data_IF_849203120255
#
_entry.id   IF_849203120255
#
_cell.length_a   1.000
_cell.length_b   1.000
_cell.length_c   1.000
_cell.angle_alpha   90.00
_cell.angle_beta   90.00
_cell.angle_gamma   90.00
#
_symmetry.space_group_name_H-M   'P 1'
#
loop_
_entity.id
_entity.type
_entity.pdbx_description
1 polymer ?
#
# COMPACT_ATOMS: atom_id res chain seq x y z
N UNK A 1 7.09 -7.51 1.42
CA UNK A 1 6.12 -8.05 1.87
C UNK A 1 5.93 -9.00 2.72
N UNK A 2 5.03 -8.69 3.70
CA UNK A 2 5.01 -9.54 4.87
C UNK A 2 3.68 -10.41 4.74
N UNK A 3 2.67 -10.17 3.91
CA UNK A 3 1.51 -10.99 4.20
C UNK A 3 0.89 -11.06 2.67
N UNK A 4 0.76 -11.95 1.90
CA UNK A 4 -0.21 -12.64 0.93
C UNK A 4 -1.07 -13.65 1.32
N UNK A 5 -2.35 -12.65 1.20
CA UNK A 5 -4.00 -13.91 1.27
C UNK A 5 -5.14 -12.99 0.94
N UNK A 6 -5.67 -14.64 0.74
CA UNK A 6 -7.24 -14.00 0.10
C UNK A 6 -7.61 -13.48 0.87
N UNK A 7 -8.68 -12.23 1.45
CA UNK A 7 -9.17 -11.81 1.83
C UNK A 7 -10.85 -11.26 1.14
N UNK A 8 -11.81 -10.70 2.04
CA UNK A 8 -13.51 -10.24 1.71
C UNK A 8 -12.76 -8.55 1.06
N UNK A 9 -13.21 -8.14 0.25
CA UNK A 9 -13.08 -6.85 -0.37
C UNK A 9 -13.03 -5.56 1.02
N UNK A 10 -14.52 -6.13 1.15
CA UNK A 10 -15.11 -5.49 2.53
C UNK A 10 -15.26 -6.05 3.86
N UNK A 11 -15.17 -4.76 4.92
CA UNK A 11 -14.70 -5.45 6.49
C UNK A 11 -16.23 -6.00 6.83
N UNK A 12 -15.79 -7.79 7.55
CA UNK A 12 -16.78 -7.97 8.29
C UNK A 12 -17.25 -6.89 9.34
N UNK A 13 -18.91 -6.88 9.37
CA UNK A 13 -19.10 -5.89 11.00
C UNK A 13 -19.74 -4.40 10.78
N UNK A 14 -19.62 -4.08 11.90
CA UNK A 14 -20.30 -2.55 11.50
C UNK A 14 -19.24 -1.57 11.28
N UNK A 15 -19.54 -0.66 10.48
CA UNK A 15 -17.95 0.25 9.79
C UNK A 15 -18.46 1.65 10.44
N UNK A 16 -17.62 2.03 11.78
CA UNK A 16 -17.14 2.86 12.03
C UNK A 16 -16.60 4.08 11.44
N UNK A 17 -16.60 5.39 12.39
CA UNK A 17 -15.74 6.48 11.60
C UNK A 17 -13.94 5.68 11.86
N UNK A 18 -13.31 6.35 11.44
CA UNK A 18 -11.34 6.11 11.61
C UNK A 18 -11.06 7.45 12.37
N UNK A 19 -9.76 7.13 13.08
CA UNK A 19 -9.08 8.32 13.90
C UNK A 19 -9.62 9.53 13.69
N UNK A 20 -9.87 9.98 12.32
CA UNK A 20 -9.94 11.11 11.97
C UNK A 20 -11.51 11.99 11.52
N UNK A 21 -12.43 11.10 12.17
CA UNK A 21 -14.00 11.00 11.69
C UNK A 21 -14.50 10.55 10.29
N UNK A 22 -13.60 10.39 9.45
CA UNK A 22 -14.21 10.01 8.14
C UNK A 22 -14.56 8.67 8.36
N UNK A 23 -15.57 8.24 7.74
CA UNK A 23 -16.77 6.81 7.42
C UNK A 23 -15.95 6.60 6.12
N UNK A 24 -15.19 5.41 6.48
CA UNK A 24 -14.76 4.93 4.84
C UNK A 24 -16.08 4.00 4.32
N UNK A 25 -16.07 4.06 2.56
CA UNK A 25 -16.93 3.03 1.99
C UNK A 25 -16.16 2.93 0.73
N UNK A 26 -16.70 1.32 1.10
CA UNK A 26 -15.86 0.23 0.50
C UNK A 26 -16.39 0.03 -0.45
N UNK A 27 -16.42 -0.30 -1.98
CA UNK A 27 -16.51 -1.34 -2.90
C UNK A 27 -16.77 -2.80 -2.94
N UNK A 28 -17.28 -3.59 -2.58
CA UNK A 28 -17.62 -4.76 -2.61
C UNK A 28 -17.16 -5.65 -3.99
N UNK A 29 -15.97 -5.85 -4.20
CA UNK A 29 -15.38 -6.47 -5.66
C UNK A 29 -15.02 -8.33 -5.13
N UNK A 30 -15.81 -9.04 -4.17
CA UNK A 30 -15.90 -10.38 -3.65
C UNK A 30 -14.59 -10.45 -2.98
N UNK A 31 -14.30 -11.54 -2.72
CA UNK A 31 -12.62 -12.08 -2.34
C UNK A 31 -11.71 -12.24 -3.69
N UNK A 32 -10.44 -11.00 -2.67
CA UNK A 32 -9.64 -10.34 -3.27
C UNK A 32 -8.14 -10.89 -2.80
N UNK A 33 -7.50 -11.56 -3.53
CA UNK A 33 -5.96 -11.40 -3.11
C UNK A 33 -5.16 -9.94 -2.22
N UNK A 34 -5.04 -10.44 -1.27
CA UNK A 34 -4.69 -8.78 -0.78
C UNK A 34 -2.89 -8.99 -0.21
N UNK A 35 -2.11 -8.12 -0.19
CA UNK A 35 -0.63 -7.88 0.52
C UNK A 35 -0.57 -7.06 1.48
N UNK A 36 0.21 -7.09 2.34
CA UNK A 36 0.73 -6.43 3.31
C UNK A 36 2.40 -5.81 2.96
N UNK A 37 1.91 -4.43 2.71
CA UNK A 37 3.94 -4.45 2.82
C UNK A 37 3.92 -3.96 3.91
N UNK A 38 5.33 -3.96 4.81
CA UNK A 38 5.84 -3.22 5.89
C UNK A 38 6.76 -1.89 5.59
N UNK A 39 5.75 -1.08 5.19
CA UNK A 39 5.87 0.66 4.85
C UNK A 39 4.43 1.32 5.14
N UNK A 40 4.32 1.88 6.19
CA UNK A 40 3.48 2.95 6.15
C UNK A 40 3.30 4.26 5.84
N UNK A 41 2.23 5.11 6.37
CA UNK A 41 1.98 6.06 6.70
C UNK A 41 3.52 7.22 7.11
N UNK A 42 4.28 6.57 8.62
CA UNK A 42 5.39 7.30 8.65
C UNK A 42 6.02 7.08 8.20
N UNK A 43 6.66 6.13 7.12
CA UNK A 43 7.85 5.89 6.55
C UNK A 43 7.62 6.50 4.89
N UNK A 44 6.42 7.16 4.61
CA UNK A 44 6.17 7.47 3.03
C UNK A 44 5.19 8.01 2.97
N UNK A 45 4.52 9.56 2.13
CA UNK A 45 3.49 9.75 1.92
C UNK A 45 2.71 8.69 0.73
N UNK A 46 2.02 7.67 1.05
CA UNK A 46 1.26 6.57 0.49
C UNK A 46 0.17 7.04 -0.88
N UNK A 47 -0.42 8.48 -0.41
CA UNK A 47 -0.93 8.94 -1.51
C UNK A 47 -0.01 9.20 -2.90
N UNK A 48 0.91 9.70 -2.35
CA UNK A 48 2.13 10.11 -3.47
C UNK A 48 3.38 8.88 -4.03
N UNK A 49 2.66 7.48 -3.70
CA UNK A 49 3.12 6.71 -4.30
C UNK A 49 2.16 6.30 -5.57
N UNK A 50 2.73 5.18 -6.69
CA UNK A 50 2.39 4.72 -7.89
C UNK A 50 3.04 3.39 -8.16
N UNK A 51 2.15 2.20 -7.64
CA UNK A 51 2.87 1.01 -7.88
C UNK A 51 3.13 0.92 -9.43
N UNK A 52 4.46 0.69 -9.75
CA UNK A 52 5.29 -0.04 -10.83
C UNK A 52 4.80 -0.87 -11.44
N UNK A 53 4.26 -1.79 -11.40
CA UNK A 53 3.81 -3.19 -11.30
C UNK A 53 2.32 -2.99 -11.59
N UNK A 54 1.95 -3.62 -12.62
CA UNK A 54 0.19 -3.46 -13.30
C UNK A 54 -0.61 -4.12 -12.30
N UNK A 55 -1.96 -3.61 -12.24
CA UNK A 55 -2.89 -4.37 -11.61
C UNK A 55 -2.67 -4.34 -9.79
N UNK A 56 -1.41 -3.42 -9.14
CA UNK A 56 -1.39 -3.65 -8.02
C UNK A 56 -2.21 -1.99 -7.96
N UNK A 57 -3.34 -1.94 -6.61
CA UNK A 57 -4.05 -0.67 -6.15
C UNK A 57 -3.88 -0.67 -4.66
N UNK A 58 -3.64 0.37 -4.09
CA UNK A 58 -2.95 0.75 -3.00
C UNK A 58 -4.32 0.83 -2.05
N UNK A 59 -4.86 0.35 -1.55
CA UNK A 59 -6.13 0.25 -0.48
C UNK A 59 -6.10 1.69 0.84
N UNK A 60 -4.68 1.59 0.92
CA UNK A 60 -4.94 2.71 2.53
C UNK A 60 -3.36 1.90 2.99
N UNK A 61 -3.27 3.10 4.47
CA UNK A 61 -2.24 2.66 5.38
C UNK A 61 -2.23 2.89 6.65
N UNK A 62 -1.91 2.10 7.63
CA UNK A 62 -1.10 2.41 9.45
C UNK A 62 -0.39 2.98 8.92
N UNK A 63 -0.11 3.49 10.30
CA UNK A 63 1.54 3.58 10.55
C UNK A 63 2.83 3.35 10.07
N UNK A 64 2.60 1.44 10.07
CA UNK A 64 3.56 1.10 9.76
C UNK A 64 3.51 0.33 8.61
N UNK A 65 1.68 0.09 7.87
CA UNK A 65 1.82 -0.85 7.16
C UNK A 65 0.63 -0.16 5.76
N UNK A 66 0.99 -0.85 4.64
CA UNK A 66 0.26 -0.80 3.33
C UNK A 66 -0.15 -1.84 3.23
N UNK A 67 -1.70 -1.58 2.68
CA UNK A 67 -2.67 -2.47 2.28
C UNK A 67 -2.66 -2.41 0.65
N UNK A 68 -2.94 -3.36 0.32
CA UNK A 68 -3.08 -3.64 -1.59
C UNK A 68 -3.44 -4.70 -1.99
N UNK A 69 -4.21 -4.29 -2.99
CA UNK A 69 -5.29 -4.90 -3.91
C UNK A 69 -4.08 -5.48 -4.66
N UNK A 70 -3.93 -6.73 -5.00
CA UNK A 70 -2.71 -7.74 -6.08
C UNK A 70 -4.04 -8.57 -6.72
N UNK A 71 -4.99 -8.47 -6.99
CA UNK A 71 -5.60 -9.59 -8.07
C UNK A 71 -5.65 -9.66 -9.04
N UNK A 72 -5.60 -8.37 -9.59
CA UNK A 72 -5.11 -8.83 -11.30
C UNK A 72 -3.89 -8.16 -11.50
N UNK A 73 -2.92 -8.50 -10.34
CA UNK A 73 -1.10 -8.42 -10.55
C UNK A 73 -0.90 -9.68 -11.41
N UNK A 74 -0.05 -8.79 -12.61
CA UNK A 74 0.75 -9.74 -13.67
C UNK A 74 1.44 -10.46 -12.91
N UNK A 75 2.06 -10.42 -12.62
CA UNK A 75 3.20 -11.19 -11.24
C UNK A 75 2.32 -12.09 -10.36
N UNK A 76 3.01 -13.00 -10.13
CA UNK A 76 2.62 -14.28 -8.89
C UNK A 76 3.50 -12.84 -7.52
N UNK A 77 2.44 -12.58 -6.78
CA UNK A 77 3.24 -12.17 -5.49
C UNK A 77 3.63 -12.96 -4.14
N UNK A 78 4.72 -13.16 -3.98
CA UNK A 78 4.52 -14.46 -2.45
C UNK A 78 5.38 -13.16 -1.40
N UNK A 79 5.13 -13.77 0.42
CA UNK A 79 5.57 -13.50 0.58
C UNK A 79 7.20 -12.92 1.16
N UNK A 80 8.00 -11.98 1.11
CA UNK A 80 9.38 -11.19 1.10
C UNK A 80 9.62 -10.73 -0.15
N UNK A 81 8.56 -10.89 -0.97
CA UNK A 81 8.52 -10.01 -2.01
C UNK A 81 8.49 -8.69 -1.86
N UNK A 82 9.65 -7.71 -2.92
CA UNK A 82 9.56 -6.27 -3.18
C UNK A 82 8.48 -5.71 -3.83
N UNK A 83 8.18 -4.53 -3.96
CA UNK A 83 7.28 -3.58 -4.90
C UNK A 83 8.18 -2.63 -4.73
N UNK A 84 8.20 -2.07 -6.54
CA UNK A 84 8.58 -0.83 -6.39
C UNK A 84 7.62 -0.04 -6.82
N UNK A 85 7.73 1.40 -6.56
CA UNK A 85 6.48 2.88 -6.81
C UNK A 85 7.40 3.35 -7.29
N UNK A 86 6.62 4.51 -8.41
CA UNK A 86 7.26 5.83 -8.52
C UNK A 86 6.32 6.29 -7.46
N UNK A 87 7.32 7.89 -7.02
CA UNK A 87 6.91 8.72 -6.34
C UNK A 87 6.70 10.49 -7.41
N UNK A 88 5.61 10.16 -6.86
CA UNK A 88 4.98 12.09 -6.63
C UNK A 88 5.76 12.71 -5.91
N UNK A 89 5.98 14.19 -5.98
CA UNK A 89 6.87 15.33 -5.66
C UNK A 89 6.54 14.81 -3.63
N UNK A 90 5.42 14.89 -3.23
CA UNK A 90 5.37 14.97 -1.91
C UNK A 90 6.18 13.79 -1.60
N UNK A 91 5.98 12.44 -1.87
CA UNK A 91 7.00 11.40 -1.69
C UNK A 91 8.46 11.11 -2.13
N UNK A 92 8.45 11.75 -3.08
CA UNK A 92 10.19 12.49 -3.54
C UNK A 92 10.74 12.98 -2.16
N UNK A 93 10.03 14.62 -1.91
CA UNK A 93 10.87 15.08 -0.82
C UNK A 93 10.60 14.41 0.56
N UNK A 94 9.42 13.22 1.00
CA UNK A 94 9.54 12.75 2.22
C UNK A 94 10.86 12.32 2.52
N UNK A 95 10.98 11.37 1.39
CA UNK A 95 11.59 10.00 1.22
C UNK A 95 13.12 10.28 1.67
N UNK A 96 13.73 11.44 0.46
CA UNK A 96 14.99 11.82 0.57
C UNK A 96 15.23 12.67 1.41
N UNK A 97 14.84 13.47 2.51
CA UNK A 97 14.88 14.02 3.46
C UNK A 97 14.92 12.94 4.50
N UNK A 98 14.75 11.78 4.63
CA UNK A 98 14.61 11.13 5.69
C UNK A 98 15.94 9.85 5.71
N UNK A 99 16.46 9.74 6.92
CA UNK A 99 17.47 9.34 7.19
C UNK A 99 17.65 7.76 7.22
N UNK A 100 16.28 6.75 7.54
CA UNK A 100 16.20 5.97 7.27
C UNK A 100 16.24 5.46 5.56
N UNK A 101 16.30 5.98 4.80
CA UNK A 101 16.18 5.82 3.45
C UNK A 101 17.60 5.98 2.68
N UNK A 102 18.47 4.81 2.04
CA UNK A 102 19.27 5.07 1.29
C UNK A 102 18.92 5.72 -0.18
N UNK A 103 19.67 6.12 -1.11
CA UNK A 103 19.20 7.29 -2.31
C UNK A 103 20.59 6.68 -3.02
N UNK A 104 20.35 5.80 -4.09
CA UNK A 104 21.43 5.87 -5.25
C UNK A 104 20.91 6.25 -6.59
N UNK A 105 22.07 7.13 -7.00
CA UNK A 105 22.00 7.80 -8.30
C UNK A 105 22.65 7.19 -9.10
N UNK A 106 21.68 6.69 -10.37
CA UNK A 106 22.74 6.31 -11.31
C UNK A 106 23.17 7.45 -12.36
N UNK A 107 24.37 7.26 -12.86
CA UNK A 107 24.30 7.93 -14.28
C UNK A 107 24.16 7.82 -15.56
#
# INVERSE_FOLDING_TARGET
MIEVKRKPSVPLGTIAADAFGDIPVFVDKGVRLRALAAIGKQDARIDALLPCDKGIEILGASSDHMVLDVEECDRKLCVGDKIRFSVKYGALLALTTSPYVSIHVTE
#
